data_IF_587762280022
#
_entry.id   IF_587762280022
#
_cell.length_a   1.000
_cell.length_b   1.000
_cell.length_c   1.000
_cell.angle_alpha   90.00
_cell.angle_beta   90.00
_cell.angle_gamma   90.00
#
_symmetry.space_group_name_H-M   'P 1'
#
loop_
_entity.id
_entity.type
_entity.pdbx_description
1 polymer ?
#
# COMPACT_ATOMS: atom_id res chain seq x y z
N UNK A 1 21.80 -3.33 3.85
CA UNK A 1 21.30 -4.92 5.27
C UNK A 1 21.17 -4.73 6.12
N UNK A 2 21.21 -3.11 6.87
CA UNK A 2 21.00 -2.94 8.17
C UNK A 2 19.71 -2.76 9.01
N UNK A 3 18.45 -2.35 7.89
CA UNK A 3 17.26 -2.28 8.48
C UNK A 3 16.81 -3.55 8.85
N UNK A 4 17.03 -5.04 8.44
CA UNK A 4 16.02 -5.89 8.35
C UNK A 4 16.02 -6.24 9.53
N UNK A 5 17.49 -6.39 10.76
CA UNK A 5 17.17 -6.88 11.97
C UNK A 5 16.72 -6.43 12.66
N UNK A 6 16.72 -4.93 13.01
CA UNK A 6 16.17 -4.05 13.65
C UNK A 6 14.56 -4.32 13.45
N UNK A 7 13.87 -4.35 11.62
CA UNK A 7 12.12 -5.23 11.99
C UNK A 7 11.92 -6.43 12.06
N UNK A 8 13.24 -7.26 12.22
CA UNK A 8 12.62 -8.42 12.83
C UNK A 8 12.99 -8.41 14.05
N UNK A 9 13.65 -7.72 14.87
CA UNK A 9 13.31 -7.70 16.75
C UNK A 9 12.05 -6.81 16.75
N UNK A 10 11.69 -5.75 16.18
CA UNK A 10 10.34 -5.36 16.52
C UNK A 10 9.05 -6.43 16.11
N UNK A 11 9.34 -6.88 15.10
CA UNK A 11 8.21 -7.42 14.87
C UNK A 11 7.69 -9.26 15.51
N UNK A 12 9.05 -9.72 16.15
CA UNK A 12 8.94 -10.83 17.01
C UNK A 12 8.31 -10.83 18.10
N UNK A 13 8.58 -9.85 18.97
CA UNK A 13 7.21 -9.65 20.28
C UNK A 13 5.59 -9.63 19.89
N UNK A 14 4.75 -8.75 18.48
CA UNK A 14 3.60 -9.02 18.58
C UNK A 14 3.12 -10.50 17.99
N UNK A 15 4.72 -11.08 16.88
CA UNK A 15 4.17 -12.02 16.28
C UNK A 15 4.32 -13.24 17.66
N UNK A 16 5.05 -13.35 18.44
CA UNK A 16 4.58 -13.82 19.76
C UNK A 16 3.82 -14.15 20.87
N UNK A 17 3.39 -13.15 20.64
CA UNK A 17 1.79 -12.52 21.44
C UNK A 17 0.82 -13.04 20.73
N UNK A 18 1.00 -12.67 19.35
CA UNK A 18 -0.42 -13.42 18.49
C UNK A 18 -0.80 -15.01 18.31
N UNK A 19 1.07 -15.52 18.56
CA UNK A 19 1.13 -17.07 18.59
C UNK A 19 0.41 -17.60 19.79
N UNK A 20 0.90 -16.69 21.07
CA UNK A 20 0.36 -17.32 22.43
C UNK A 20 -1.20 -17.25 22.66
N UNK A 21 -2.07 -16.42 21.75
CA UNK A 21 -3.68 -16.26 21.92
C UNK A 21 -4.01 -17.27 21.14
N UNK A 22 -3.58 -17.60 19.80
CA UNK A 22 -3.83 -18.46 18.96
C UNK A 22 -4.09 -20.05 19.33
N UNK A 23 -2.50 -20.28 20.28
CA UNK A 23 -2.46 -21.49 21.02
C UNK A 23 -2.66 -21.51 22.41
N UNK A 24 -3.20 -20.65 22.94
CA UNK A 24 -4.13 -20.53 24.10
C UNK A 24 -5.30 -20.82 24.48
N UNK A 25 -6.21 -20.97 23.27
CA UNK A 25 -7.64 -20.38 22.73
C UNK A 25 -7.74 -22.40 22.33
N UNK A 26 -7.18 -23.72 22.82
CA UNK A 26 -7.52 -24.61 22.88
C UNK A 26 -9.25 -25.15 23.40
N UNK A 27 -9.77 -25.46 22.58
CA UNK A 27 -11.37 -25.57 22.45
C UNK A 27 -11.76 -26.76 23.55
N UNK A 28 -11.93 -26.25 24.90
CA UNK A 28 -12.64 -26.51 26.52
C UNK A 28 -14.07 -26.62 26.23
N UNK A 29 -14.85 -27.04 25.34
CA UNK A 29 -16.64 -26.84 25.40
C UNK A 29 -17.24 -27.96 26.00
N UNK A 30 -17.76 -27.91 27.26
CA UNK A 30 -18.65 -29.06 27.91
C UNK A 30 -20.01 -29.11 27.36
N UNK A 31 -21.02 -30.36 27.14
CA UNK A 31 -21.96 -30.85 26.71
C UNK A 31 -23.33 -29.27 26.48
N UNK A 32 -23.29 -28.80 27.97
CA UNK A 32 -23.99 -27.44 28.02
C UNK A 32 -24.14 -26.48 26.69
N UNK A 33 -22.99 -25.86 26.41
CA UNK A 33 -22.60 -25.00 25.79
C UNK A 33 -23.38 -24.90 24.28
N UNK A 34 -24.05 -26.21 23.67
CA UNK A 34 -24.32 -26.69 22.48
C UNK A 34 -25.41 -26.65 22.08
N UNK A 35 -26.16 -26.30 23.09
CA UNK A 35 -27.86 -26.20 23.04
C UNK A 35 -27.98 -24.69 23.14
N UNK A 36 -27.28 -23.95 23.29
CA UNK A 36 -27.55 -22.05 23.51
C UNK A 36 -27.01 -22.07 21.93
N UNK A 37 -25.99 -22.35 21.59
CA UNK A 37 -25.52 -22.13 19.87
C UNK A 37 -26.65 -21.92 19.05
N UNK A 38 -27.36 -22.99 19.10
CA UNK A 38 -28.61 -23.34 17.90
C UNK A 38 -29.42 -22.27 18.07
N UNK A 39 -29.90 -21.10 18.83
CA UNK A 39 -30.89 -20.42 19.00
C UNK A 39 -30.19 -18.93 18.46
N UNK A 40 -29.17 -18.85 19.01
CA UNK A 40 -28.33 -17.89 18.09
C UNK A 40 -26.96 -18.24 17.43
N UNK A 41 -26.50 -17.86 16.17
CA UNK A 41 -25.45 -18.07 15.63
C UNK A 41 -24.38 -17.99 15.96
N UNK A 42 -23.65 -17.91 16.91
CA UNK A 42 -22.36 -16.74 17.36
C UNK A 42 -21.39 -17.18 16.69
N UNK A 43 -20.09 -16.45 16.27
CA UNK A 43 -19.20 -16.82 15.38
C UNK A 43 -18.38 -17.62 16.25
N UNK A 44 -18.25 -18.96 16.13
CA UNK A 44 -17.17 -19.74 16.95
C UNK A 44 -15.64 -19.20 17.26
N UNK A 45 -15.28 -18.33 16.67
CA UNK A 45 -13.85 -17.56 16.96
C UNK A 45 -14.79 -16.05 17.55
N UNK A 46 -15.28 -15.89 17.70
CA UNK A 46 -15.72 -14.75 18.15
C UNK A 46 -14.52 -13.99 19.53
N UNK A 47 -14.68 -15.03 20.45
CA UNK A 47 -13.28 -14.80 21.18
C UNK A 47 -12.44 -14.20 20.82
N UNK A 48 -11.14 -15.24 19.66
CA UNK A 48 -10.40 -15.58 19.30
C UNK A 48 -10.09 -14.15 18.46
N UNK A 49 -10.95 -13.41 17.86
CA UNK A 49 -11.04 -11.91 16.88
C UNK A 49 -10.75 -10.72 17.83
N UNK A 50 -11.88 -11.19 19.06
CA UNK A 50 -11.24 -10.13 19.97
C UNK A 50 -10.29 -9.73 20.85
N UNK A 51 -9.70 -11.26 21.43
CA UNK A 51 -8.49 -10.87 21.41
C UNK A 51 -7.14 -10.86 20.77
N UNK A 52 -7.63 -10.34 19.48
CA UNK A 52 -6.92 -10.17 18.18
C UNK A 52 -6.91 -8.97 18.06
N UNK A 53 -7.98 -8.02 18.06
CA UNK A 53 -8.36 -6.87 17.73
C UNK A 53 -7.85 -6.27 18.39
N UNK A 54 -6.60 -5.00 17.43
CA UNK A 54 -5.88 -4.11 18.58
C UNK A 54 -6.63 -2.90 19.26
N UNK A 55 -6.32 -2.68 20.64
CA UNK A 55 -7.03 -1.87 21.01
C UNK A 55 -6.88 -0.46 21.31
N UNK A 56 -5.27 -0.37 20.57
CA UNK A 56 -4.88 1.19 20.70
C UNK A 56 -4.10 0.79 19.14
N UNK A 57 -4.40 2.08 18.32
CA UNK A 57 -3.20 1.79 17.44
C UNK A 57 -1.94 1.74 17.25
N UNK A 58 -1.37 1.00 16.51
CA UNK A 58 0.22 0.54 15.97
C UNK A 58 0.85 1.51 15.66
N UNK A 59 2.04 1.39 16.97
CA UNK A 59 2.83 3.26 16.85
C UNK A 59 3.71 2.86 15.37
N UNK A 60 4.22 1.60 15.15
CA UNK A 60 4.71 1.79 13.51
C UNK A 60 3.67 1.96 12.63
N UNK A 61 2.30 1.90 12.50
CA UNK A 61 1.62 2.08 11.39
C UNK A 61 1.24 4.02 11.58
N UNK A 62 0.96 4.05 12.86
CA UNK A 62 1.14 5.37 13.38
C UNK A 62 2.36 6.53 12.33
N UNK A 63 3.27 6.38 13.06
CA UNK A 63 4.46 6.89 12.14
C UNK A 63 4.68 6.94 11.03
N UNK A 64 4.03 5.77 10.01
CA UNK A 64 4.53 5.77 8.77
C UNK A 64 2.79 6.46 8.27
N UNK A 65 1.72 6.64 8.87
CA UNK A 65 0.93 7.95 8.54
C UNK A 65 1.39 9.18 8.50
N UNK A 66 2.24 9.10 10.03
CA UNK A 66 2.69 11.26 9.96
C UNK A 66 4.02 10.99 9.33
N UNK A 67 4.67 10.03 8.67
CA UNK A 67 5.42 10.70 7.49
C UNK A 67 4.86 10.69 6.64
N UNK A 68 4.51 9.95 6.14
CA UNK A 68 3.71 10.15 4.68
C UNK A 68 3.01 11.56 4.30
N UNK A 69 2.17 12.01 5.57
CA UNK A 69 1.40 13.07 5.58
C UNK A 69 2.53 14.46 5.71
N UNK A 70 3.62 13.90 6.54
CA UNK A 70 5.10 15.16 5.78
C UNK A 70 5.55 15.10 4.80
N UNK A 71 5.55 14.28 3.95
CA UNK A 71 5.94 14.34 2.34
C UNK A 71 5.33 14.87 1.71
N UNK A 72 3.85 14.34 1.81
CA UNK A 72 2.87 15.24 0.66
C UNK A 72 2.61 16.34 1.31
N UNK A 73 2.97 16.65 2.26
CA UNK A 73 2.96 18.45 2.56
C UNK A 73 4.34 19.17 2.20
N UNK A 74 5.38 18.51 2.10
CA UNK A 74 6.40 18.80 1.61
C UNK A 74 6.26 18.95 0.13
N UNK A 75 5.85 17.59 -0.61
CA UNK A 75 5.98 17.90 -2.07
C UNK A 75 4.89 19.03 -2.62
N UNK A 76 3.83 19.45 -2.35
CA UNK A 76 2.99 20.23 -2.15
C UNK A 76 3.62 21.50 -1.83
N UNK A 77 4.40 21.83 -1.12
CA UNK A 77 4.67 23.57 -0.29
C UNK A 77 5.75 23.99 -1.82
N UNK A 78 6.74 22.65 -2.25
CA UNK A 78 7.69 22.80 -3.04
C UNK A 78 8.04 22.39 -4.61
N UNK A 79 6.42 22.25 -5.15
CA UNK A 79 5.85 22.36 -6.23
C UNK A 79 6.61 22.57 -7.49
N UNK A 80 7.25 23.93 -7.26
CA UNK A 80 6.99 25.11 -7.59
C UNK A 80 8.92 25.01 -8.39
N UNK A 81 9.39 24.68 -6.78
CA UNK A 81 10.74 24.40 -6.83
C UNK A 81 11.78 23.62 -8.30
N UNK A 82 12.13 24.20 -8.98
CA UNK A 82 13.42 23.66 -9.99
C UNK A 82 13.70 21.89 -9.42
N UNK A 83 14.41 21.83 -8.69
CA UNK A 83 15.10 20.85 -8.10
C UNK A 83 13.93 19.81 -8.01
N UNK A 84 13.11 20.06 -7.11
CA UNK A 84 11.98 19.04 -7.10
C UNK A 84 11.41 18.85 -8.07
N UNK A 85 10.96 19.51 -9.02
CA UNK A 85 10.37 19.52 -10.34
C UNK A 85 10.99 18.66 -11.03
N UNK A 86 12.64 18.74 -11.15
CA UNK A 86 13.51 18.02 -12.30
C UNK A 86 13.43 16.16 -11.78
N UNK A 87 13.75 16.20 -10.13
CA UNK A 87 13.90 15.01 -9.61
C UNK A 87 12.36 14.45 -9.55
N UNK A 88 11.20 15.39 -9.34
CA UNK A 88 9.53 14.41 -9.87
C UNK A 88 9.58 14.12 -11.47
N UNK A 89 10.28 14.95 -11.66
CA UNK A 89 9.84 14.11 -13.65
C UNK A 89 11.19 12.87 -14.02
N UNK A 90 11.80 12.89 -13.32
CA UNK A 90 13.19 11.81 -13.58
C UNK A 90 12.45 10.86 -12.48
N UNK A 91 11.72 10.90 -11.77
CA UNK A 91 10.83 9.52 -10.71
C UNK A 91 9.88 8.60 -11.84
N UNK A 92 9.28 7.80 -11.25
CA UNK A 92 8.34 6.26 -11.10
C UNK A 92 6.83 7.53 -11.22
N UNK A 93 7.16 8.72 -10.70
CA UNK A 93 5.76 9.09 -10.31
C UNK A 93 5.10 8.58 -9.35
N UNK A 94 3.93 9.37 -8.16
CA UNK A 94 3.63 9.21 -7.02
C UNK A 94 2.50 7.75 -7.88
N UNK A 95 1.73 7.14 -6.51
CA UNK A 95 0.78 6.12 -7.19
C UNK A 95 -0.55 7.15 -6.59
N UNK A 96 -1.96 6.50 -7.36
CA UNK A 96 -3.18 7.39 -7.61
C UNK A 96 -3.16 8.06 -6.08
N UNK A 97 -3.15 6.99 -5.01
CA UNK A 97 -3.74 7.52 -3.66
C UNK A 97 -2.52 8.55 -3.71
N UNK A 98 -1.44 8.77 -2.84
CA UNK A 98 -1.02 9.80 -2.89
C UNK A 98 -0.93 10.84 -3.77
N UNK A 99 -0.80 10.79 -4.80
CA UNK A 99 -1.21 11.79 -6.15
C UNK A 99 -2.40 12.62 -5.85
N UNK A 100 -3.28 11.77 -5.40
CA UNK A 100 -4.85 12.18 -5.21
C UNK A 100 -4.56 13.36 -3.90
N UNK A 101 -4.05 12.71 -2.75
CA UNK A 101 -3.72 13.42 -1.16
C UNK A 101 -2.85 14.62 -2.15
N UNK A 102 -1.79 14.60 -2.71
CA UNK A 102 -1.01 15.95 -2.82
C UNK A 102 -1.80 17.12 -3.43
N UNK A 103 -2.63 16.63 -4.25
CA UNK A 103 -3.41 17.59 -5.36
C UNK A 103 -4.81 18.25 -4.04
N UNK A 104 -5.16 17.41 -3.22
CA UNK A 104 -5.91 17.78 -1.93
C UNK A 104 -5.35 18.96 -1.09
N UNK A 105 -3.77 18.40 -1.09
CA UNK A 105 -3.22 19.53 0.09
C UNK A 105 -2.66 20.75 -0.68
N UNK A 106 -2.94 20.79 -1.89
CA UNK A 106 -1.98 21.93 -2.82
C UNK A 106 -2.83 22.86 -3.21
N UNK A 107 -2.84 24.25 -2.10
CA UNK A 107 -3.67 25.17 -2.56
C UNK A 107 -3.70 25.91 -3.76
N UNK A 108 -2.82 26.01 -4.69
CA UNK A 108 -2.18 26.87 -5.39
C UNK A 108 -2.46 26.29 -6.89
N UNK A 109 -3.40 26.87 -7.35
CA UNK A 109 -3.78 26.29 -8.77
C UNK A 109 -2.73 25.79 -9.90
N UNK A 110 -1.96 27.11 -10.17
CA UNK A 110 -0.48 26.73 -10.47
C UNK A 110 0.41 25.63 -10.69
N UNK A 111 0.49 25.55 -9.32
CA UNK A 111 1.28 24.14 -8.66
C UNK A 111 0.54 23.19 -8.42
N UNK A 112 -0.81 23.13 -8.76
CA UNK A 112 -1.55 22.11 -9.07
C UNK A 112 -1.33 21.46 -10.60
N UNK A 113 -1.81 22.50 -11.59
CA UNK A 113 -1.19 22.36 -12.80
C UNK A 113 -0.11 21.59 -13.33
N UNK A 114 1.00 22.05 -12.76
CA UNK A 114 2.16 21.87 -12.47
C UNK A 114 2.82 20.10 -12.68
N UNK A 115 2.46 19.70 -11.52
CA UNK A 115 2.35 18.37 -10.75
C UNK A 115 1.27 17.23 -11.68
N UNK A 116 -0.17 18.06 -12.10
CA UNK A 116 -0.66 17.25 -13.24
C UNK A 116 -0.07 16.84 -14.09
N UNK A 117 0.83 17.92 -14.90
CA UNK A 117 1.43 17.81 -16.46
C UNK A 117 2.63 17.25 -15.74
N UNK A 118 3.36 16.83 -14.87
CA UNK A 118 4.77 15.70 -14.89
C UNK A 118 4.18 14.66 -14.72
N UNK A 119 3.08 14.52 -13.61
CA UNK A 119 2.35 13.17 -13.08
C UNK A 119 1.71 12.01 -14.61
N UNK A 120 1.34 13.11 -15.66
CA UNK A 120 0.76 12.92 -16.52
C UNK A 120 1.64 12.23 -17.99
N UNK A 121 2.91 13.32 -17.89
CA UNK A 121 3.82 12.72 -18.67
C UNK A 121 4.58 11.37 -17.98
N UNK A 122 4.71 11.23 -16.97
CA UNK A 122 5.40 9.74 -16.35
C UNK A 122 4.65 8.66 -16.52
N UNK A 123 2.97 9.15 -16.52
CA UNK A 123 2.55 7.69 -16.91
C UNK A 123 1.96 7.69 -17.80
N UNK A 124 1.89 8.22 -19.05
CA UNK A 124 2.03 8.32 -20.10
C UNK A 124 3.06 6.95 -20.57
N UNK A 125 4.36 7.66 -20.30
CA UNK A 125 5.41 6.75 -20.73
C UNK A 125 5.29 5.47 -19.97
N UNK A 126 4.63 5.31 -18.77
CA UNK A 126 4.31 3.79 -18.15
C UNK A 126 2.98 3.17 -19.29
N UNK A 127 2.45 3.71 -19.37
CA UNK A 127 0.86 3.17 -19.98
C UNK A 127 1.64 2.23 -21.80
N UNK A 128 2.89 3.63 -21.94
CA UNK A 128 2.98 3.17 -23.63
C UNK A 128 3.55 1.69 -23.53
N UNK A 129 4.98 1.60 -22.40
CA UNK A 129 5.46 0.42 -22.33
C UNK A 129 4.48 -0.44 -21.62
N UNK A 130 3.40 -0.42 -21.10
CA UNK A 130 2.28 -1.62 -21.12
C UNK A 130 1.91 -1.85 -22.46
N UNK A 131 1.64 -1.11 -23.27
CA UNK A 131 0.89 -1.59 -24.21
C UNK A 131 1.90 -2.26 -25.17
N UNK A 132 3.53 -1.89 -25.78
CA UNK A 132 3.97 -2.65 -26.12
C UNK A 132 3.73 -4.06 -25.28
N UNK A 133 3.87 -4.08 -23.95
CA UNK A 133 4.39 -5.36 -23.18
C UNK A 133 2.90 -6.25 -23.47
N UNK A 134 1.45 -5.86 -23.81
CA UNK A 134 0.29 -6.23 -24.19
C UNK A 134 0.67 -6.90 -25.91
N UNK A 135 1.12 -5.87 -26.77
CA UNK A 135 1.37 -6.26 -28.04
C UNK A 135 2.23 -7.55 -28.26
N UNK A 136 3.08 -6.92 -27.80
CA UNK A 136 4.34 -8.15 -27.93
C UNK A 136 3.71 -9.80 -27.38
N UNK A 137 3.16 -9.51 -26.30
CA UNK A 137 2.37 -11.19 -25.61
C UNK A 137 1.40 -11.57 -26.49
N UNK A 138 0.74 -11.15 -27.50
CA UNK A 138 -0.03 -11.78 -28.92
C UNK A 138 0.57 -12.26 -29.74
N UNK A 139 0.23 -13.67 -29.73
CA UNK A 139 0.60 -14.95 -30.24
C UNK A 139 1.62 -14.21 -32.02
N UNK A 140 0.75 -13.18 -32.39
CA UNK A 140 1.07 -12.72 -33.65
C UNK A 140 2.37 -11.80 -33.61
N UNK A 141 2.81 -11.44 -32.51
CA UNK A 141 3.85 -10.92 -32.06
C UNK A 141 5.12 -11.69 -31.37
N UNK A 142 4.84 -13.31 -30.85
CA UNK A 142 5.95 -13.83 -30.23
C UNK A 142 7.12 -13.93 -30.75
N UNK A 143 7.90 -13.21 -32.26
CA UNK A 143 9.15 -13.60 -32.86
C UNK A 143 9.85 -12.29 -31.83
N UNK A 144 9.57 -10.93 -31.30
CA UNK A 144 9.76 -10.02 -30.47
C UNK A 144 10.08 -10.26 -29.88
N UNK A 145 11.29 -9.63 -28.99
CA UNK A 145 11.85 -9.63 -28.18
C UNK A 145 11.02 -8.78 -26.91
N UNK A 146 10.48 -8.49 -26.09
CA UNK A 146 10.04 -8.33 -24.83
C UNK A 146 11.61 -7.47 -23.92
N UNK A 147 11.82 -6.07 -23.20
CA UNK A 147 12.86 -5.57 -22.83
C UNK A 147 12.39 -5.43 -21.60
N UNK A 148 13.02 -5.81 -20.87
CA UNK A 148 13.13 -5.83 -19.20
C UNK A 148 11.97 -4.77 -18.99
N UNK A 149 11.84 -3.21 -19.45
CA UNK A 149 11.11 -2.80 -18.59
C UNK A 149 9.36 -2.79 -19.16
N UNK A 150 9.28 -3.41 -20.38
CA UNK A 150 8.05 -3.86 -20.79
C UNK A 150 7.52 -4.93 -19.87
N UNK A 151 8.52 -6.06 -19.53
CA UNK A 151 8.09 -7.27 -18.81
C UNK A 151 8.11 -6.73 -17.52
N UNK A 152 8.21 -6.10 -17.21
CA UNK A 152 7.62 -5.39 -15.82
C UNK A 152 6.81 -4.60 -15.53
N UNK A 153 6.26 -4.26 -16.95
CA UNK A 153 5.54 -2.65 -16.75
C UNK A 153 3.79 -2.80 -16.44
N UNK A 154 3.76 -4.53 -16.23
CA UNK A 154 2.34 -4.24 -15.02
C UNK A 154 1.94 -4.36 -14.19
N UNK A 155 3.64 -4.95 -13.63
CA UNK A 155 3.59 -4.73 -12.12
C UNK A 155 3.99 -3.29 -11.24
N UNK A 156 4.68 -2.52 -12.51
CA UNK A 156 4.69 -1.10 -12.00
C UNK A 156 3.40 -0.15 -12.07
N UNK A 157 2.21 -0.83 -13.04
CA UNK A 157 1.06 -0.55 -13.18
C UNK A 157 -0.07 -0.50 -12.16
N UNK A 158 0.36 -2.15 -11.37
CA UNK A 158 -0.45 -2.38 -10.12
C UNK A 158 -0.44 -1.47 -9.23
N UNK A 159 1.17 -1.35 -8.80
CA UNK A 159 1.83 -0.99 -7.94
C UNK A 159 1.42 1.12 -8.20
N UNK A 160 1.33 1.64 -9.03
CA UNK A 160 0.76 3.24 -8.96
C UNK A 160 -0.59 3.26 -9.06
N UNK A 161 -1.20 2.49 -9.42
CA UNK A 161 -2.88 2.21 -9.37
C UNK A 161 -3.04 1.36 -7.95
N UNK A 162 -2.99 1.03 -7.15
CA UNK A 162 -3.25 0.17 -5.98
C UNK A 162 -2.25 1.05 -4.58
N UNK A 163 -1.26 1.70 -5.11
CA UNK A 163 -0.22 1.59 -3.80
C UNK A 163 1.14 0.24 -3.78
N UNK A 164 1.75 0.39 -3.76
CA UNK A 164 2.58 -0.51 -3.33
C UNK A 164 3.08 -1.21 -2.12
N UNK A 165 2.54 -2.18 -1.14
CA UNK A 165 2.70 -3.07 -0.25
C UNK A 165 4.22 -2.51 0.48
N UNK A 166 3.74 -1.95 1.56
CA UNK A 166 5.01 -1.83 2.15
C UNK A 166 6.12 -0.75 2.44
N UNK A 167 5.67 0.10 1.51
CA UNK A 167 6.58 1.24 1.65
C UNK A 167 5.92 2.53 2.53
N UNK A 168 4.89 2.72 1.90
CA UNK A 168 3.84 3.61 2.76
C UNK A 168 2.50 3.16 1.68
N UNK A 169 1.84 2.20 2.35
CA UNK A 169 0.49 1.55 2.03
C UNK A 169 -1.03 2.74 2.71
N UNK A 170 -1.45 3.17 1.96
CA UNK A 170 -2.92 3.82 2.91
C UNK A 170 -3.64 2.54 3.80
N UNK A 171 -3.86 2.71 5.38
CA UNK A 171 -4.88 2.24 5.36
C UNK A 171 -6.06 2.39 4.51
N UNK A 172 -6.27 0.94 4.17
CA UNK A 172 -7.80 0.94 3.59
C UNK A 172 -8.58 0.76 4.53
N UNK A 173 -9.06 1.30 5.15
CA UNK A 173 -10.26 0.97 5.75
C UNK A 173 -10.96 0.67 5.26
N UNK A 174 -11.53 -0.99 5.52
CA UNK A 174 -12.18 -1.90 5.02
C UNK A 174 -13.62 -1.21 6.02
N UNK A 175 -14.43 -0.58 5.22
CA UNK A 175 -15.55 -0.93 5.80
C UNK A 175 -16.83 -1.32 5.55
#
# INVERSE_FOLDING_TARGET
>A
MGNALGIAVLYEHPLNDVLRILQGTAPGGGSQARLMTRLFPQNPNGAIIDALTPTKPCIACASQAETEARFVKILSDFADDERMTGVFRASDGLCLPHFIQVLQNTADPSRSRLLIAIQTDIWTRLRDELREFMRKNDYQHASEAITEAEGVSWRRVVARMAGERGILSPRRTIS
#
